data_IF_260274244896
#
_entry.id   IF_260274244896
#
_cell.length_a   1.000
_cell.length_b   1.000
_cell.length_c   1.000
_cell.angle_alpha   90.00
_cell.angle_beta   90.00
_cell.angle_gamma   90.00
#
_symmetry.space_group_name_H-M   'P 1'
#
loop_
_entity.id
_entity.type
_entity.pdbx_description
1 polymer ?
#
# COMPACT_ATOMS: atom_id res chain seq x y z
N UNK A 1 30.90 -24.13 21.18
CA UNK A 1 30.64 -23.67 19.42
C UNK A 1 28.83 -24.00 19.40
N UNK A 2 28.30 -23.20 18.86
CA UNK A 2 26.50 -23.75 18.92
C UNK A 2 25.93 -22.72 17.79
N UNK A 3 25.84 -23.00 16.91
CA UNK A 3 25.23 -22.41 15.37
C UNK A 3 23.40 -23.08 15.47
N UNK A 4 22.86 -22.04 16.23
CA UNK A 4 21.61 -22.37 16.02
C UNK A 4 20.79 -22.26 14.57
N UNK A 5 20.23 -23.01 13.61
CA UNK A 5 19.93 -22.60 12.46
C UNK A 5 18.22 -22.54 12.52
N UNK A 6 17.64 -21.53 12.32
CA UNK A 6 16.02 -21.13 12.30
C UNK A 6 15.88 -20.86 11.16
N UNK A 7 15.17 -22.70 11.00
CA UNK A 7 14.17 -22.79 9.92
C UNK A 7 12.97 -22.29 10.18
N UNK A 8 12.79 -20.87 10.15
CA UNK A 8 11.13 -20.40 10.20
C UNK A 8 10.61 -20.76 8.69
N UNK A 9 9.98 -21.74 8.35
CA UNK A 9 8.69 -21.13 7.82
C UNK A 9 7.78 -20.28 7.34
N UNK A 10 8.42 -18.98 6.96
CA UNK A 10 7.44 -18.09 6.79
C UNK A 10 6.70 -18.54 5.68
N UNK A 11 5.10 -18.72 5.89
CA UNK A 11 4.40 -18.76 4.65
C UNK A 11 4.31 -17.27 4.31
N UNK A 12 5.42 -16.96 3.06
CA UNK A 12 5.30 -15.24 2.71
C UNK A 12 4.60 -14.84 1.97
N UNK A 13 3.55 -15.75 1.48
CA UNK A 13 2.53 -14.96 0.81
C UNK A 13 1.36 -13.58 0.89
N UNK A 14 1.07 -13.82 2.35
CA UNK A 14 0.27 -13.48 3.44
C UNK A 14 0.32 -11.80 3.79
N UNK A 15 2.33 -11.98 4.37
CA UNK A 15 2.54 -11.08 4.95
C UNK A 15 3.29 -9.74 4.29
N UNK A 16 3.63 -10.01 2.79
CA UNK A 16 4.05 -9.13 2.03
C UNK A 16 3.43 -7.94 1.98
N UNK A 17 4.04 -6.61 1.79
CA UNK A 17 3.64 -5.48 1.70
C UNK A 17 2.69 -5.31 3.11
N UNK A 18 2.41 -6.06 4.07
CA UNK A 18 1.51 -5.83 4.98
C UNK A 18 2.28 -4.55 5.97
N UNK A 19 0.96 -3.57 6.15
CA UNK A 19 1.81 -2.34 6.96
C UNK A 19 1.95 -2.33 8.66
N UNK A 20 1.34 -3.73 8.62
CA UNK A 20 1.83 -4.08 10.10
C UNK A 20 3.05 -4.77 10.50
N UNK A 21 3.46 -5.11 8.92
CA UNK A 21 4.79 -5.99 9.29
C UNK A 21 5.99 -5.00 9.75
N UNK A 22 6.76 -5.92 10.16
CA UNK A 22 8.18 -4.67 10.33
C UNK A 22 9.45 -5.26 10.05
N UNK A 23 9.25 -6.87 9.31
CA UNK A 23 10.26 -7.36 8.40
C UNK A 23 10.68 -6.62 7.39
N UNK A 24 11.34 -7.61 6.29
CA UNK A 24 12.08 -7.30 5.08
C UNK A 24 11.05 -7.02 3.73
N UNK A 25 10.00 -8.22 4.01
CA UNK A 25 8.95 -7.57 2.89
C UNK A 25 7.84 -6.84 3.39
N UNK A 26 7.84 -5.71 4.44
CA UNK A 26 6.42 -5.05 4.86
C UNK A 26 6.95 -3.98 4.57
N UNK A 27 5.36 -2.80 4.75
CA UNK A 27 5.45 -2.03 4.55
C UNK A 27 5.67 -0.95 6.03
N UNK A 28 5.63 -0.99 6.82
CA UNK A 28 5.04 -0.55 8.00
C UNK A 28 6.15 0.75 8.05
N UNK A 29 7.49 1.11 7.61
CA UNK A 29 8.47 1.91 7.73
C UNK A 29 7.97 3.05 6.26
N UNK A 30 7.50 2.60 5.51
CA UNK A 30 6.91 3.23 4.11
C UNK A 30 5.59 3.90 4.81
N UNK A 31 4.69 3.69 5.26
CA UNK A 31 3.77 3.88 6.62
C UNK A 31 3.97 4.76 7.32
N UNK A 32 5.15 4.62 8.24
CA UNK A 32 5.73 5.75 9.27
C UNK A 32 5.93 7.13 8.36
N UNK A 33 7.22 6.99 7.36
CA UNK A 33 7.85 7.70 6.34
C UNK A 33 6.13 8.64 5.66
N UNK A 34 5.61 7.92 5.37
CA UNK A 34 4.33 8.71 4.78
C UNK A 34 3.84 9.29 5.69
N UNK A 35 3.22 9.12 7.15
CA UNK A 35 2.28 9.55 8.23
C UNK A 35 3.26 11.16 8.52
N UNK A 36 4.35 10.81 8.71
CA UNK A 36 5.39 11.46 8.61
C UNK A 36 5.92 13.08 8.03
N UNK A 37 5.56 12.49 6.84
CA UNK A 37 5.68 13.89 5.83
C UNK A 37 4.20 14.39 5.38
N UNK A 38 3.39 13.89 5.35
CA UNK A 38 1.88 13.67 4.63
C UNK A 38 1.48 14.40 5.79
N UNK A 39 1.50 14.09 7.33
CA UNK A 39 0.50 14.36 8.52
C UNK A 39 -0.46 13.04 8.43
N UNK A 40 -0.57 12.40 9.99
CA UNK A 40 -1.33 10.91 10.10
C UNK A 40 -3.05 11.20 9.93
N UNK A 41 -3.51 12.51 10.10
CA UNK A 41 -4.63 12.47 9.37
C UNK A 41 -4.89 12.26 7.70
N UNK A 42 -3.86 12.20 7.29
CA UNK A 42 -3.79 12.51 5.88
C UNK A 42 -3.66 10.98 4.90
N UNK A 43 -2.78 10.23 5.81
CA UNK A 43 -2.62 9.00 5.09
C UNK A 43 -3.80 7.82 5.75
N UNK A 44 -4.32 7.18 4.91
CA UNK A 44 -5.21 6.34 5.38
C UNK A 44 -4.98 5.06 4.53
N UNK A 45 -4.79 3.65 5.39
CA UNK A 45 -4.57 2.17 4.69
C UNK A 45 -5.92 1.77 4.80
N UNK A 46 -6.36 1.41 3.42
CA UNK A 46 -7.83 0.19 3.14
C UNK A 46 -7.84 -0.13 2.24
N UNK A 47 -8.41 -1.23 2.61
CA UNK A 47 -8.78 -2.69 1.58
C UNK A 47 -9.68 -2.50 0.40
N UNK A 48 -10.26 -1.78 0.62
CA UNK A 48 -11.81 -1.37 -0.18
C UNK A 48 -11.42 0.03 -1.30
N UNK A 49 -11.70 0.88 -1.75
CA UNK A 49 -11.64 2.20 -2.31
C UNK A 49 -12.72 2.35 -2.82
N UNK A 50 -13.68 3.63 -2.35
CA UNK A 50 -14.81 4.19 -3.31
C UNK A 50 -14.10 5.54 -3.77
N UNK A 51 -14.68 5.76 -5.10
CA UNK A 51 -14.18 7.05 -5.35
C UNK A 51 -14.78 7.89 -5.36
N UNK A 52 -15.96 7.79 -4.71
CA UNK A 52 -17.22 9.02 -4.62
C UNK A 52 -16.18 9.83 -3.79
N UNK A 53 -15.62 9.65 -2.72
CA UNK A 53 -15.20 10.19 -1.64
C UNK A 53 -13.70 10.99 -2.06
N UNK A 54 -13.44 10.87 -2.90
CA UNK A 54 -11.97 11.72 -3.40
C UNK A 54 -12.18 12.98 -3.98
N UNK A 55 -11.01 13.36 -3.36
CA UNK A 55 -11.16 14.94 -4.14
C UNK A 55 -9.79 14.75 -5.13
N UNK A 56 -10.14 16.00 -6.24
CA UNK A 56 -8.80 16.09 -6.93
C UNK A 56 -7.37 16.28 -6.71
N UNK A 57 -7.37 16.68 -5.07
CA UNK A 57 -6.22 17.03 -4.65
C UNK A 57 -5.53 15.76 -4.28
N UNK A 58 -6.17 14.40 -3.91
CA UNK A 58 -5.99 13.40 -3.41
C UNK A 58 -4.69 12.45 -4.09
N UNK A 59 -4.16 11.59 -3.48
CA UNK A 59 -3.61 10.64 -4.18
C UNK A 59 -3.50 9.45 -3.70
N UNK A 60 -3.51 8.72 -4.68
CA UNK A 60 -3.81 7.09 -4.27
C UNK A 60 -2.35 6.13 -4.60
N UNK A 61 -1.75 5.06 -3.89
CA UNK A 61 -1.06 4.20 -3.84
C UNK A 61 -1.82 2.68 -3.98
N UNK A 62 -1.44 2.05 -5.24
CA UNK A 62 -1.88 0.98 -4.92
C UNK A 62 -0.64 -0.02 -4.91
N UNK A 63 -0.84 -0.77 -3.54
CA UNK A 63 0.96 -2.08 -3.37
C UNK A 63 -0.22 -3.26 -3.98
N UNK A 64 0.95 -3.69 -4.87
CA UNK A 64 0.35 -5.13 -5.06
C UNK A 64 -0.88 -5.25 -5.36
N UNK A 65 -1.58 -4.92 -6.24
CA UNK A 65 -3.05 -5.15 -6.15
C UNK A 65 -3.35 -6.32 -7.11
N UNK A 66 -4.26 -7.21 -5.82
CA UNK A 66 -4.58 -9.00 -6.37
C UNK A 66 -5.98 -8.56 -7.23
N UNK A 67 -6.63 -7.34 -6.82
CA UNK A 67 -7.73 -7.57 -7.78
C UNK A 67 -8.18 -6.06 -9.02
N UNK A 68 -8.92 -6.21 -10.00
CA UNK A 68 -8.85 -5.55 -11.07
C UNK A 68 -8.81 -4.29 -10.50
N UNK A 69 -8.29 -3.12 -10.84
CA UNK A 69 -8.42 -1.63 -10.23
C UNK A 69 -9.50 -1.32 -11.55
N UNK A 70 -10.28 -0.51 -11.28
CA UNK A 70 -11.74 -0.15 -11.85
C UNK A 70 -11.41 1.55 -12.82
N UNK A 71 -11.02 1.00 -14.52
CA UNK A 71 -10.74 1.90 -15.13
C UNK A 71 -11.02 2.83 -15.01
N UNK A 72 -12.81 3.10 -15.53
CA UNK A 72 -13.72 4.24 -15.28
C UNK A 72 -13.35 5.28 -14.36
N UNK A 73 -13.98 4.72 -13.21
CA UNK A 73 -13.93 5.50 -11.93
C UNK A 73 -12.23 6.35 -11.97
N UNK A 74 -10.94 5.84 -11.85
CA UNK A 74 -10.05 5.92 -11.77
C UNK A 74 -9.27 6.95 -13.20
N UNK A 75 -10.05 6.93 -14.19
CA UNK A 75 -9.56 7.83 -15.36
C UNK A 75 -10.66 9.27 -15.06
N UNK A 76 -11.42 9.22 -14.39
CA UNK A 76 -12.15 10.29 -14.21
C UNK A 76 -11.55 11.16 -12.80
N UNK A 77 -11.25 10.10 -11.88
CA UNK A 77 -10.30 10.76 -10.70
C UNK A 77 -9.12 11.81 -11.23
N UNK A 78 -8.39 10.78 -12.50
CA UNK A 78 -7.03 11.11 -12.91
C UNK A 78 -7.07 12.53 -13.84
N UNK A 79 -8.43 12.42 -14.90
CA UNK A 79 -8.97 13.56 -15.66
C UNK A 79 -8.77 14.70 -14.65
N UNK A 80 -9.46 14.72 -13.12
CA UNK A 80 -9.83 15.53 -12.64
C UNK A 80 -8.73 16.26 -11.57
N UNK A 81 -7.88 16.09 -12.01
CA UNK A 81 -6.42 16.24 -11.47
C UNK A 81 -5.77 15.56 -10.03
N UNK A 82 -6.16 14.23 -10.14
CA UNK A 82 -6.14 13.26 -9.11
C UNK A 82 -4.73 12.32 -9.24
N UNK A 83 -4.29 11.96 -8.38
CA UNK A 83 -2.73 11.38 -8.81
C UNK A 83 -2.76 9.63 -8.21
N UNK A 84 -2.17 8.64 -9.00
CA UNK A 84 -2.34 7.52 -8.79
C UNK A 84 -0.66 6.69 -8.85
N UNK A 85 -0.66 5.59 -8.03
CA UNK A 85 0.85 5.35 -8.34
C UNK A 85 0.29 3.99 -8.16
N UNK A 86 1.35 2.53 -9.01
CA UNK A 86 0.93 1.24 -8.99
C UNK A 86 2.11 0.89 -8.57
N UNK A 87 2.88 0.22 -7.70
CA UNK A 87 3.86 -0.05 -7.00
C UNK A 87 3.59 -1.95 -7.13
N UNK A 88 4.14 -2.96 -8.16
CA UNK A 88 3.70 -4.10 -8.45
C UNK A 88 5.29 -4.65 -8.33
N UNK A 89 5.25 -6.26 -8.01
CA UNK A 89 6.11 -7.14 -8.11
C UNK A 89 6.30 -8.46 -8.79
N UNK A 90 5.10 -8.71 -9.79
CA UNK A 90 4.82 -9.69 -10.99
C UNK A 90 5.12 -8.82 -12.27
#
# INVERSE_FOLDING_TARGET
MLVAVWLGVTSPASAAFETADTGWEGCSQLLEVAKEELGSRRVRVIGSLDYSVLEPRDAILFLHPTVEVRFHPLAAFLAAGGRAAVVDDH
#
